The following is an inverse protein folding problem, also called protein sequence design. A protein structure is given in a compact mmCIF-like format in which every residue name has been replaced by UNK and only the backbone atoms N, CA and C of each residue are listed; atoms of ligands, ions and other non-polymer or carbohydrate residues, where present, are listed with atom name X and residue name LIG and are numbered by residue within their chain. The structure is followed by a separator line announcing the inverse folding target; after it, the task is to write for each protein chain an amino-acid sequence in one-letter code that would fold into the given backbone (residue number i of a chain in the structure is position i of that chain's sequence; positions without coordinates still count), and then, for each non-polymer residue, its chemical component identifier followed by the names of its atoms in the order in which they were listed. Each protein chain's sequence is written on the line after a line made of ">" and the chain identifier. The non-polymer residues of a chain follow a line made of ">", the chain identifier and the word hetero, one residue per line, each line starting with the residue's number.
data_IF_722637996207
#
_entry.id   IF_722637996207
#
_cell.length_a   1.000
_cell.length_b   1.000
_cell.length_c   1.000
_cell.angle_alpha   90.00
_cell.angle_beta   90.00
_cell.angle_gamma   90.00
#
_symmetry.space_group_name_H-M   'P 1'
#
loop_
_entity.id
_entity.type
_entity.pdbx_description
1 polymer ?
#
# COMPACT_ATOMS: atom_id res chain seq x y z
N UNK A 1 14.68 7.00 -13.18
CA UNK A 1 14.95 5.53 -13.67
C UNK A 1 15.84 4.91 -11.90
N UNK A 2 16.33 5.71 -11.20
CA UNK A 2 16.86 5.16 -9.70
C UNK A 2 16.54 4.83 -8.68
N UNK A 3 15.40 5.45 -8.52
CA UNK A 3 14.17 5.18 -7.77
C UNK A 3 13.82 3.85 -7.15
N UNK A 4 13.33 3.36 -8.69
CA UNK A 4 12.83 1.63 -8.47
C UNK A 4 14.18 0.53 -8.07
N UNK A 5 15.42 1.10 -8.36
CA UNK A 5 16.15 0.36 -7.97
C UNK A 5 16.57 0.48 -6.65
N UNK A 6 16.87 1.61 -6.28
CA UNK A 6 17.15 2.38 -4.87
C UNK A 6 15.78 1.91 -3.84
N UNK A 7 14.82 1.25 -4.34
CA UNK A 7 13.39 1.04 -3.44
C UNK A 7 13.45 0.29 -2.20
N UNK A 8 13.43 0.29 -0.72
CA UNK A 8 14.13 -0.14 -0.05
C UNK A 8 13.51 -1.26 0.63
N UNK A 9 14.45 -2.04 0.86
CA UNK A 9 14.57 -3.83 1.12
C UNK A 9 13.29 -4.34 -0.31
N UNK A 10 13.53 -4.15 -1.39
CA UNK A 10 12.76 -4.33 -2.63
C UNK A 10 13.12 -6.18 -2.92
N UNK A 11 14.34 -6.30 -2.79
CA UNK A 11 14.85 -7.76 -3.12
C UNK A 11 14.40 -8.69 -2.22
N UNK A 12 14.37 -8.33 -0.98
CA UNK A 12 14.08 -8.87 0.48
C UNK A 12 12.48 -9.16 0.67
N UNK A 13 11.76 -8.37 0.05
CA UNK A 13 10.43 -7.93 -0.22
C UNK A 13 10.19 -9.49 -1.11
N UNK A 14 10.35 -9.12 -2.05
CA UNK A 14 10.23 -9.91 -3.45
C UNK A 14 10.31 -11.89 -2.80
N UNK A 15 11.39 -11.84 -2.33
CA UNK A 15 11.95 -13.18 -1.51
C UNK A 15 10.77 -13.92 -0.31
N UNK A 16 10.47 -12.77 -0.13
CA UNK A 16 9.28 -13.25 1.00
C UNK A 16 7.98 -13.72 0.28
N UNK A 17 7.60 -13.15 -1.25
CA UNK A 17 6.39 -13.71 -1.57
C UNK A 17 6.96 -14.90 -2.36
N UNK A 18 7.95 -15.64 -2.51
CA UNK A 18 8.33 -16.85 -2.67
C UNK A 18 7.96 -17.50 -1.57
N UNK A 19 7.72 -17.39 -0.19
CA UNK A 19 8.14 -18.11 0.45
C UNK A 19 6.98 -18.11 1.78
N UNK A 20 6.10 -17.13 1.47
CA UNK A 20 5.08 -16.82 2.37
C UNK A 20 3.73 -16.50 1.60
N UNK A 21 2.23 -16.33 2.38
CA UNK A 21 1.16 -15.78 1.90
C UNK A 21 0.98 -14.61 1.34
N UNK A 22 1.92 -14.01 0.95
CA UNK A 22 2.29 -12.44 0.68
C UNK A 22 2.05 -12.18 -0.80
N UNK A 23 1.10 -11.31 -1.02
CA UNK A 23 1.15 -10.29 -2.58
C UNK A 23 1.41 -9.13 -2.12
N UNK A 24 2.16 -8.43 -2.66
CA UNK A 24 2.92 -6.96 -2.88
C UNK A 24 2.28 -6.62 -4.56
N UNK A 25 1.91 -5.14 -4.22
CA UNK A 25 1.90 -4.06 -5.25
C UNK A 25 2.46 -3.15 -4.79
N UNK A 26 3.40 -2.67 -5.79
CA UNK A 26 4.15 -1.65 -6.17
C UNK A 26 3.32 -0.67 -6.94
N UNK A 27 3.71 0.41 -6.70
CA UNK A 27 2.63 1.66 -6.85
C UNK A 27 4.01 2.79 -7.16
N UNK A 28 4.42 2.66 -8.07
CA UNK A 28 5.44 3.72 -8.81
C UNK A 28 5.02 4.99 -9.43
N UNK A 29 5.70 6.35 -8.93
CA UNK A 29 5.33 7.44 -8.99
C UNK A 29 5.86 7.99 -10.89
N UNK A 30 7.43 7.50 -10.72
CA UNK A 30 8.24 7.67 -11.77
C UNK A 30 8.49 6.32 -12.20
N UNK A 31 8.05 5.54 -13.36
CA UNK A 31 8.19 4.01 -13.37
C UNK A 31 9.44 3.90 -14.38
N UNK A 32 9.67 2.92 -14.36
CA UNK A 32 11.14 2.69 -15.64
C UNK A 32 10.16 2.43 -17.00
N UNK A 33 10.68 2.55 -18.09
CA UNK A 33 9.87 1.99 -19.48
C UNK A 33 9.43 1.17 -19.50
N UNK A 34 10.01 -0.40 -18.89
CA UNK A 34 9.31 -1.45 -18.70
C UNK A 34 8.44 -1.78 -17.76
N UNK A 35 7.76 -1.12 -17.04
CA UNK A 35 6.71 -1.64 -15.81
C UNK A 35 5.36 -1.58 -16.52
N UNK A 36 5.04 -2.60 -16.10
CA UNK A 36 3.71 -3.12 -16.07
C UNK A 36 2.91 -3.37 -14.52
N UNK A 37 3.81 -2.54 -13.87
CA UNK A 37 2.56 -2.84 -12.63
C UNK A 37 1.98 -1.44 -12.13
N UNK A 38 1.50 -0.77 -11.11
CA UNK A 38 0.67 0.38 -10.83
C UNK A 38 1.54 1.69 -10.92
N UNK A 39 1.01 2.45 -11.45
CA UNK A 39 1.23 3.89 -11.46
C UNK A 39 0.90 4.81 -10.80
N UNK A 40 1.22 5.95 -10.47
CA UNK A 40 0.93 7.28 -9.65
C UNK A 40 1.57 6.99 -8.30
N UNK A 41 -0.39 6.84 -7.72
CA UNK A 41 -0.71 7.08 -6.02
C UNK A 41 -1.45 5.83 -5.82
N UNK A 42 -1.73 5.80 -4.41
CA UNK A 42 -2.41 5.09 -3.68
C UNK A 42 -3.39 5.67 -3.86
N UNK A 43 -4.56 5.03 -4.87
CA UNK A 43 -5.86 5.71 -4.54
C UNK A 43 -7.07 4.59 -4.51
N UNK A 44 -8.18 5.14 -3.70
CA UNK A 44 -9.56 4.30 -3.37
C UNK A 44 -9.50 3.06 -4.63
N UNK A 45 -9.76 3.63 -5.99
CA UNK A 45 -9.60 2.62 -7.18
C UNK A 45 -8.82 1.36 -7.25
N UNK A 46 -7.79 1.95 -6.39
CA UNK A 46 -6.23 0.77 -6.43
C UNK A 46 -6.93 -0.05 -5.61
N UNK A 47 -7.05 0.49 -3.80
CA UNK A 47 -7.42 -0.51 -3.38
C UNK A 47 -8.61 -1.18 -3.16
N UNK A 48 -9.55 -0.83 -3.94
CA UNK A 48 -11.31 -1.62 -4.20
C UNK A 48 -10.64 -2.88 -5.47
N UNK A 49 -9.99 -2.42 -6.28
CA UNK A 49 -9.58 -3.55 -6.98
C UNK A 49 -8.56 -4.82 -6.39
N UNK A 50 -7.75 -4.15 -5.42
CA UNK A 50 -6.43 -4.87 -4.59
C UNK A 50 -7.23 -5.58 -3.34
N UNK A 51 -7.89 -5.06 -2.24
CA UNK A 51 -8.32 -5.15 -1.12
C UNK A 51 -8.97 -6.75 -1.21
N UNK A 52 -8.92 -7.62 -0.40
CA UNK A 52 -9.72 -8.81 -0.80
C UNK A 52 -11.45 -8.54 -0.14
N UNK A 53 -12.29 -9.84 -0.74
CA UNK A 53 -13.34 -9.42 -0.27
C UNK A 53 -13.60 -9.89 0.96
N UNK A 54 -12.87 -10.49 2.03
CA UNK A 54 -12.93 -10.65 3.58
C UNK A 54 -12.22 -9.53 4.06
N UNK A 55 -11.95 -8.03 3.23
CA UNK A 55 -11.51 -6.95 3.97
C UNK A 55 -12.48 -6.40 5.11
N UNK A 56 -13.04 -6.48 5.38
CA UNK A 56 -13.99 -6.33 6.85
C UNK A 56 -13.55 -7.22 7.77
N UNK A 57 -13.07 -8.49 7.60
CA UNK A 57 -12.86 -9.28 8.60
C UNK A 57 -10.82 -9.09 9.40
N UNK A 58 -10.03 -8.75 7.90
CA UNK A 58 -8.94 -8.34 8.20
C UNK A 58 -8.73 -7.18 8.65
N UNK A 59 -7.09 -7.59 9.63
CA UNK A 59 -6.51 -5.85 9.88
C UNK A 59 -6.05 -5.47 8.81
N UNK A 60 -5.95 -4.27 9.10
CA UNK A 60 -4.97 -2.82 8.23
C UNK A 60 -4.03 -2.30 8.98
N UNK A 61 -2.91 -1.94 8.50
CA UNK A 61 -1.99 -1.40 9.13
C UNK A 61 -1.06 -0.04 7.95
N UNK A 62 -1.37 0.71 8.07
CA UNK A 62 -1.27 2.25 7.39
C UNK A 62 -0.07 3.06 8.16
N UNK A 63 1.21 3.41 7.46
CA UNK A 63 1.97 3.94 7.73
C UNK A 63 2.55 4.62 6.44
N UNK A 64 3.28 6.07 6.52
CA UNK A 64 3.87 6.98 5.92
C UNK A 64 3.75 8.40 5.72
N UNK A 65 3.50 9.25 5.25
CA UNK A 65 3.79 10.55 4.57
C UNK A 65 2.27 11.04 5.66
N UNK A 66 1.97 12.20 5.96
CA UNK A 66 0.72 12.71 6.50
C UNK A 66 -0.49 12.71 5.60
N UNK A 67 0.27 13.14 4.28
CA UNK A 67 -0.88 13.37 3.15
C UNK A 67 -1.38 11.69 2.45
N UNK A 68 -0.44 10.77 2.26
CA UNK A 68 -0.69 9.32 1.84
C UNK A 68 -1.42 8.87 3.11
N UNK A 69 -1.16 9.26 4.36
CA UNK A 69 -2.16 8.11 5.20
C UNK A 69 -3.62 8.90 5.31
N UNK A 70 -3.83 9.99 5.35
CA UNK A 70 -5.22 10.79 5.09
C UNK A 70 -6.09 9.95 3.81
N UNK A 71 -5.29 10.20 2.82
CA UNK A 71 -5.91 9.75 1.68
C UNK A 71 -6.48 8.00 1.58
N UNK A 72 -5.51 7.15 2.02
CA UNK A 72 -5.72 6.08 2.44
C UNK A 72 -6.72 5.55 3.58
N UNK A 73 -6.60 6.63 4.34
CA UNK A 73 -7.66 6.23 5.35
C UNK A 73 -9.18 6.97 4.95
N UNK A 74 -9.30 7.79 3.80
CA UNK A 74 -10.29 8.11 3.89
C UNK A 74 -10.92 7.22 2.61
N UNK A 75 -10.07 6.69 1.79
CA UNK A 75 -10.42 5.27 0.63
C UNK A 75 -11.08 3.90 1.70
N UNK A 76 -10.14 3.78 2.55
CA UNK A 76 -10.45 2.44 3.46
C UNK A 76 -11.97 2.67 4.39
N UNK A 77 -12.35 3.70 4.83
CA UNK A 77 -13.75 4.24 5.29
C UNK A 77 -14.85 4.02 4.39
N UNK A 78 -14.59 4.18 3.13
CA UNK A 78 -15.17 4.78 1.94
C UNK A 78 -15.19 2.92 1.49
N UNK A 79 -14.56 2.28 1.63
CA UNK A 79 -14.65 1.12 1.02
C UNK A 79 -15.28 0.36 2.55
N UNK A 80 -15.29 0.64 3.52
CA UNK A 80 -16.21 -0.10 4.81
C UNK A 80 -15.33 -0.78 5.58
N UNK A 81 -14.01 -0.28 5.45
CA UNK A 81 -13.27 -1.07 6.26
C UNK A 81 -13.51 -0.46 7.85
N UNK A 82 -13.40 -1.53 8.56
CA UNK A 82 -13.89 -1.34 10.37
C UNK A 82 -12.21 -0.69 10.74
N UNK A 83 -12.64 0.40 11.36
CA UNK A 83 -11.74 1.65 12.18
C UNK A 83 -11.51 0.87 12.79
N UNK A 84 -12.24 -0.12 14.04
CA UNK A 84 -11.85 -1.02 14.95
C UNK A 84 -10.45 -2.09 14.40
N UNK A 85 -10.50 -2.11 13.21
CA UNK A 85 -9.19 -3.32 12.72
C UNK A 85 -8.08 -2.40 11.84
N UNK A 86 -7.89 -1.48 12.09
CA UNK A 86 -7.51 0.00 11.07
C UNK A 86 -6.25 0.66 12.23
N UNK A 87 -4.95 0.17 11.86
CA UNK A 87 -3.47 0.43 12.84
C UNK A 87 -2.82 1.61 11.92
N UNK A 88 -2.91 2.88 12.54
CA UNK A 88 -2.29 3.97 12.13
C UNK A 88 -1.03 4.25 12.64
N UNK A 89 0.07 4.07 12.16
CA UNK A 89 1.47 4.56 12.75
C UNK A 89 1.70 6.46 12.19
N UNK A 90 1.99 7.32 12.90
CA UNK A 90 1.76 8.16 12.22
C UNK A 90 3.33 9.27 13.23
N UNK A 91 4.15 9.46 12.54
CA UNK A 91 5.68 9.65 13.24
C UNK A 91 5.58 11.21 13.14
N UNK A 92 4.96 11.98 12.56
CA UNK A 92 4.90 13.43 12.64
C UNK A 92 3.73 13.91 14.27
N UNK A 93 3.93 13.38 15.07
CA UNK A 93 3.46 14.38 16.79
C UNK A 93 3.54 15.49 16.87
N UNK A 94 3.26 16.27 16.45
CA UNK A 94 3.00 17.84 16.76
C UNK A 94 2.19 18.16 17.56
#
# INVERSE_FOLDING_TARGET
>A
DKAWETTAFREQIDALTETTNLEVVYVLEDPPEEWQGETGFVTAELLARRLPVEKITREDFVCGPPIVMDVVQEALIDLDVPLERSHTERFDLI
#
